data_IF_410529154265
#
_entry.id   IF_410529154265
#
_cell.length_a   1.000
_cell.length_b   1.000
_cell.length_c   1.000
_cell.angle_alpha   90.00
_cell.angle_beta   90.00
_cell.angle_gamma   90.00
#
_symmetry.space_group_name_H-M   'P 1'
#
loop_
_entity.id
_entity.type
_entity.pdbx_description
1 polymer ?
#
# COMPACT_ATOMS: atom_id res chain seq x y z
N UNK A 1 -12.75 -2.39 0.41
CA UNK A 1 -12.47 -2.55 -0.85
C UNK A 1 -11.35 -3.06 -1.27
N UNK A 2 -11.63 -4.32 -2.26
CA UNK A 2 -10.37 -5.00 -1.93
C UNK A 2 -9.88 -4.86 -4.01
N UNK A 3 -8.74 -4.55 -4.16
CA UNK A 3 -8.32 -4.29 -5.66
C UNK A 3 -7.34 -5.61 -5.87
N UNK A 4 -7.40 -6.50 -6.68
CA UNK A 4 -6.08 -7.71 -7.54
C UNK A 4 -5.23 -6.62 -8.10
N UNK A 5 -4.01 -7.02 -8.35
CA UNK A 5 -3.02 -6.37 -8.75
C UNK A 5 -2.31 -7.55 -9.76
N UNK A 6 -1.83 -7.53 -10.99
CA UNK A 6 -1.03 -8.10 -11.36
C UNK A 6 0.21 -7.89 -12.61
N UNK A 7 1.69 -8.18 -12.05
CA UNK A 7 2.74 -7.94 -12.28
C UNK A 7 2.83 -7.24 -14.24
N UNK A 8 1.94 -8.71 -14.87
CA UNK A 8 1.58 -8.93 -15.80
C UNK A 8 0.62 -7.02 -16.69
N UNK A 9 0.37 -6.96 -15.87
CA UNK A 9 -0.83 -5.42 -16.25
C UNK A 9 -0.38 -4.54 -14.96
N UNK A 10 0.64 -3.60 -15.09
CA UNK A 10 1.12 -2.78 -14.25
C UNK A 10 -0.50 -1.55 -13.66
N UNK A 11 -0.47 -1.27 -12.66
CA UNK A 11 -1.79 -0.90 -12.08
C UNK A 11 -1.72 -0.25 -10.46
N UNK A 12 -2.06 1.15 -10.98
CA UNK A 12 -2.11 1.86 -9.50
C UNK A 12 -3.38 2.14 -8.62
N UNK A 13 -2.90 2.15 -7.57
CA UNK A 13 -3.71 2.09 -6.29
C UNK A 13 -3.95 3.77 -5.50
N UNK A 14 -4.83 4.28 -5.35
CA UNK A 14 -4.71 5.59 -4.70
C UNK A 14 -5.17 5.02 -3.39
N UNK A 15 -3.99 5.66 -2.07
CA UNK A 15 -4.88 5.06 -0.87
C UNK A 15 -5.11 6.50 -0.47
N UNK A 16 -6.25 6.77 -0.46
CA UNK A 16 -6.94 7.95 0.55
C UNK A 16 -6.65 7.55 2.09
N UNK A 17 -6.41 9.05 2.09
CA UNK A 17 -6.32 9.53 3.92
C UNK A 17 -7.18 9.52 4.37
N UNK A 18 -6.73 8.31 5.91
CA UNK A 18 -7.79 8.35 6.59
C UNK A 18 -8.92 6.84 6.19
N UNK A 19 -8.32 6.27 5.59
CA UNK A 19 -9.02 4.65 4.93
C UNK A 19 -7.50 3.54 5.71
N UNK A 20 -7.96 2.61 6.49
CA UNK A 20 -6.78 1.85 7.12
C UNK A 20 -6.91 0.96 5.56
N UNK A 21 -5.66 0.59 5.10
CA UNK A 21 -5.32 -0.15 4.35
C UNK A 21 -4.65 -1.43 4.36
N UNK A 22 -4.55 -3.17 3.75
CA UNK A 22 -3.30 -3.81 3.60
C UNK A 22 -3.10 -3.75 2.47
N UNK A 23 -2.04 -4.90 2.46
CA UNK A 23 -1.32 -5.57 1.35
C UNK A 23 -0.74 -7.05 1.50
N UNK A 24 -1.73 -7.83 0.62
CA UNK A 24 -1.48 -9.01 0.92
C UNK A 24 -0.80 -9.49 -0.14
N UNK A 25 0.04 -10.79 -0.58
CA UNK A 25 0.21 -11.49 -1.62
C UNK A 25 0.14 -13.08 -1.76
N UNK A 26 -1.08 -12.83 -2.33
CA UNK A 26 -1.75 -13.82 -2.55
C UNK A 26 -1.45 -15.15 -4.02
N UNK A 27 -0.43 -14.33 -4.93
CA UNK A 27 0.44 -15.42 -5.68
C UNK A 27 1.39 -16.26 -5.17
N UNK A 28 1.99 -16.64 -5.82
CA UNK A 28 3.27 -18.35 -5.77
C UNK A 28 4.21 -17.21 -6.28
N UNK A 29 4.87 -16.09 -6.82
CA UNK A 29 5.65 -15.50 -6.56
C UNK A 29 6.50 -14.57 -6.01
N UNK A 30 7.59 -14.01 -5.44
CA UNK A 30 8.01 -12.62 -5.38
C UNK A 30 6.99 -11.26 -5.27
N UNK A 31 6.69 -10.55 -4.71
CA UNK A 31 5.50 -9.46 -4.66
C UNK A 31 6.42 -7.99 -4.48
N UNK A 32 6.69 -7.25 -5.52
CA UNK A 32 7.86 -6.62 -5.84
C UNK A 32 6.79 -5.39 -5.89
N UNK A 33 6.29 -4.11 -5.17
CA UNK A 33 5.07 -2.81 -4.81
C UNK A 33 6.42 -1.76 -4.60
N UNK A 34 6.03 -0.78 -5.25
CA UNK A 34 6.60 0.69 -5.48
C UNK A 34 5.40 1.66 -4.58
N UNK A 35 5.93 2.24 -3.61
CA UNK A 35 5.20 2.99 -3.02
C UNK A 35 6.05 4.51 -3.72
N UNK A 36 4.59 5.49 -4.08
CA UNK A 36 4.47 7.08 -3.82
C UNK A 36 4.14 7.39 -2.60
N UNK A 37 4.84 8.65 -2.17
CA UNK A 37 4.43 9.04 -0.54
C UNK A 37 4.72 10.82 -1.25
N UNK A 38 3.89 11.40 -0.81
CA UNK A 38 3.42 12.53 -0.48
C UNK A 38 4.33 13.74 -0.10
N UNK A 39 5.17 13.50 1.19
CA UNK A 39 6.03 13.69 1.91
C UNK A 39 7.23 12.33 2.22
N UNK A 40 7.95 12.90 2.57
CA UNK A 40 9.18 12.15 2.84
C UNK A 40 8.82 11.31 4.44
N UNK A 41 8.95 10.27 4.66
CA UNK A 41 8.85 9.78 6.17
C UNK A 41 9.51 10.53 7.08
N UNK A 42 9.01 10.67 8.20
CA UNK A 42 10.25 11.56 9.39
C UNK A 42 9.51 10.62 10.52
N UNK A 43 10.57 10.01 11.64
CA UNK A 43 10.22 9.37 12.44
C UNK A 43 10.06 9.71 13.65
N UNK A 44 9.95 10.85 13.84
CA UNK A 44 9.46 11.58 15.03
C UNK A 44 8.25 12.16 14.53
N UNK A 45 7.77 12.05 13.50
CA UNK A 45 6.17 12.40 13.20
C UNK A 45 5.59 11.85 12.03
N UNK A 46 5.05 10.34 11.95
CA UNK A 46 5.47 9.25 11.34
C UNK A 46 4.08 9.33 10.17
N UNK A 47 3.19 10.48 10.78
CA UNK A 47 1.79 10.55 10.17
C UNK A 47 0.51 9.21 10.22
N UNK A 48 1.03 8.11 11.05
CA UNK A 48 1.19 6.56 10.87
C UNK A 48 0.18 5.67 11.95
N UNK A 49 -1.70 5.96 12.33
CA UNK A 49 -1.77 4.72 13.14
C UNK A 49 -1.83 3.36 12.72
N UNK A 50 -2.15 2.51 13.71
CA UNK A 50 -2.52 1.31 13.08
C UNK A 50 -3.73 0.89 13.66
N UNK A 51 -4.00 0.15 12.51
CA UNK A 51 -5.77 -0.20 13.26
C UNK A 51 -5.84 -1.77 12.35
N UNK A 52 -6.71 -2.52 12.34
CA UNK A 52 -6.83 -4.06 11.93
C UNK A 52 -8.20 -3.75 10.66
N UNK A 53 -7.42 -4.48 9.69
CA UNK A 53 -8.44 -4.50 8.59
C UNK A 53 -8.38 -6.32 7.89
#
# INVERSE_FOLDING_TARGET
LSFELDGNKPSFVDMPIRYTHNITNIGNEELYTIFWINEHYNPEDGDTYFEKV
#
